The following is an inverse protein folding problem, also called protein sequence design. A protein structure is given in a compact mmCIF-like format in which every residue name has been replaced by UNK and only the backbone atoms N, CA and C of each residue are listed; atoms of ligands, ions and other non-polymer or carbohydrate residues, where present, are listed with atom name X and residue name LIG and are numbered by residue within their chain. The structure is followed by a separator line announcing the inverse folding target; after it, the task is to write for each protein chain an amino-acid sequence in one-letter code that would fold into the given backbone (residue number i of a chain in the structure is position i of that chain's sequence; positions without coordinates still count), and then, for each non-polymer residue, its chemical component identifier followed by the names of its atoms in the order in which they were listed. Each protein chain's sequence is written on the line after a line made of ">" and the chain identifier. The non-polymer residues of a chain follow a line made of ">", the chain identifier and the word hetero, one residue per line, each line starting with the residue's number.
data_IF_325159108234
#
_entry.id   IF_325159108234
#
_cell.length_a   1.000
_cell.length_b   1.000
_cell.length_c   1.000
_cell.angle_alpha   90.00
_cell.angle_beta   90.00
_cell.angle_gamma   90.00
#
_symmetry.space_group_name_H-M   'P 1'
#
loop_
_entity.id
_entity.type
_entity.pdbx_description
1 polymer ?
#
# COMPACT_ATOMS: atom_id res chain seq x y z
N UNK A 1 4.43 8.44 27.37
CA UNK A 1 5.61 8.71 26.02
C UNK A 1 5.23 7.36 25.29
N UNK A 2 4.26 6.69 25.38
CA UNK A 2 3.32 5.86 24.68
C UNK A 2 2.58 6.57 23.25
N UNK A 3 1.92 7.64 23.59
CA UNK A 3 1.16 8.33 22.95
C UNK A 3 1.53 9.05 20.99
N UNK A 4 2.93 9.09 21.40
CA UNK A 4 3.60 9.32 19.51
C UNK A 4 4.15 7.78 18.76
N UNK A 5 3.61 6.59 19.03
CA UNK A 5 4.71 5.90 18.42
C UNK A 5 4.45 5.45 16.97
N UNK A 6 2.84 5.63 17.34
CA UNK A 6 1.76 5.43 15.73
C UNK A 6 2.36 6.47 14.62
N UNK A 7 2.46 7.53 15.09
CA UNK A 7 2.96 8.89 14.49
C UNK A 7 4.61 8.48 13.70
N UNK A 8 5.38 8.22 14.58
CA UNK A 8 6.47 7.90 14.39
C UNK A 8 6.67 6.54 13.31
N UNK A 9 5.78 5.83 12.99
CA UNK A 9 5.96 4.47 12.58
C UNK A 9 5.03 5.05 10.74
N UNK A 10 3.79 5.96 11.48
CA UNK A 10 3.25 6.37 10.40
C UNK A 10 4.09 6.97 9.26
N UNK A 11 4.75 7.90 9.75
CA UNK A 11 5.55 8.83 8.99
C UNK A 11 6.48 7.96 8.40
N UNK A 12 7.30 6.95 9.09
CA UNK A 12 8.57 5.66 8.54
C UNK A 12 7.79 5.42 7.24
N UNK A 13 6.55 4.63 7.67
CA UNK A 13 5.92 4.17 6.24
C UNK A 13 5.80 5.42 4.97
N UNK A 14 5.32 6.53 5.16
CA UNK A 14 4.84 7.42 4.13
C UNK A 14 6.56 7.77 3.62
N UNK A 15 7.38 8.10 4.24
CA UNK A 15 8.92 7.65 3.36
C UNK A 15 9.06 6.98 2.68
N UNK A 16 9.34 5.56 3.25
CA UNK A 16 9.49 4.45 2.65
C UNK A 16 8.51 4.54 1.12
N UNK A 17 7.15 4.16 1.77
CA UNK A 17 6.48 4.47 0.31
C UNK A 17 6.17 4.99 -0.48
N UNK A 18 6.83 6.40 0.09
CA UNK A 18 7.05 7.99 -0.96
C UNK A 18 8.14 7.68 -2.13
N UNK A 19 9.32 6.97 -1.05
CA UNK A 19 10.33 6.65 -2.01
C UNK A 19 10.39 5.44 -2.97
N UNK A 20 9.51 4.83 -2.76
CA UNK A 20 9.39 3.51 -3.15
C UNK A 20 8.64 3.80 -4.71
N UNK A 21 7.66 4.34 -4.12
CA UNK A 21 6.70 5.23 -5.05
C UNK A 21 7.46 5.64 -6.62
N UNK A 22 8.29 6.61 -6.63
CA UNK A 22 9.20 7.08 -6.87
C UNK A 22 9.76 6.34 -8.09
N UNK A 23 10.65 5.09 -7.24
CA UNK A 23 11.25 4.35 -8.40
C UNK A 23 10.70 3.04 -8.96
N UNK A 24 9.61 2.51 -8.06
CA UNK A 24 8.75 1.65 -8.88
C UNK A 24 8.60 1.01 -10.16
N UNK A 25 8.76 2.09 -10.91
CA UNK A 25 8.20 1.71 -12.33
C UNK A 25 9.59 2.03 -12.92
N UNK A 26 10.96 1.58 -12.80
CA UNK A 26 12.06 1.37 -13.14
C UNK A 26 12.29 0.19 -13.59
N UNK A 27 12.19 -0.86 -12.57
CA UNK A 27 12.44 -2.32 -13.34
C UNK A 27 11.32 -2.31 -14.66
N UNK A 28 10.54 -2.24 -14.40
CA UNK A 28 9.15 -2.54 -15.56
C UNK A 28 9.66 -1.70 -16.62
N UNK A 29 10.09 -0.15 -16.88
CA UNK A 29 10.60 0.68 -17.71
C UNK A 29 11.89 -0.45 -18.60
N UNK A 30 12.47 -1.06 -17.55
CA UNK A 30 13.78 -1.76 -18.16
C UNK A 30 13.67 -3.19 -18.86
N UNK A 31 12.05 -3.73 -18.39
CA UNK A 31 12.11 -4.91 -19.07
C UNK A 31 11.66 -6.17 -18.46
N UNK A 32 11.81 -5.43 -16.66
CA UNK A 32 11.54 -6.49 -15.89
C UNK A 32 10.02 -6.32 -15.34
N UNK A 33 9.21 -7.53 -15.90
CA UNK A 33 7.71 -7.37 -15.31
C UNK A 33 7.28 -7.42 -14.15
N UNK A 34 6.03 -6.46 -13.74
CA UNK A 34 5.66 -5.78 -12.32
C UNK A 34 5.14 -6.86 -11.71
N UNK A 35 4.85 -8.46 -11.81
CA UNK A 35 4.31 -9.15 -12.16
C UNK A 35 5.50 -10.43 -11.18
N UNK A 36 7.08 -9.43 -11.74
CA UNK A 36 7.76 -10.61 -11.09
C UNK A 36 8.41 -9.60 -10.41
N UNK A 37 8.29 -8.50 -10.08
CA UNK A 37 8.55 -7.46 -9.20
C UNK A 37 7.36 -7.98 -7.80
N UNK A 38 6.43 -8.13 -8.21
CA UNK A 38 5.64 -8.98 -6.84
C UNK A 38 6.29 -9.79 -6.36
N UNK A 39 6.94 -10.92 -7.24
CA UNK A 39 7.82 -12.03 -6.36
C UNK A 39 9.29 -11.58 -5.47
N UNK A 40 9.80 -10.52 -6.43
CA UNK A 40 10.95 -10.04 -5.40
C UNK A 40 10.33 -9.37 -3.86
N UNK A 41 9.13 -8.45 -4.34
CA UNK A 41 8.74 -8.11 -2.92
C UNK A 41 8.48 -9.13 -1.64
N UNK A 42 7.53 -10.25 -2.32
CA UNK A 42 7.34 -11.08 -1.86
C UNK A 42 9.10 -11.75 -0.78
N UNK A 43 9.91 -12.36 -1.43
CA UNK A 43 11.01 -12.29 -1.48
C UNK A 43 12.05 -11.18 -0.39
N UNK A 44 11.68 -9.95 -0.62
CA UNK A 44 12.43 -8.90 0.36
C UNK A 44 11.26 -8.80 1.96
N UNK A 45 9.95 -9.02 1.78
CA UNK A 45 9.75 -9.52 2.96
C UNK A 45 10.17 -10.69 3.85
N UNK A 46 11.17 -11.44 3.53
CA UNK A 46 11.78 -12.11 4.50
C UNK A 46 12.71 -12.10 5.21
N UNK A 47 13.64 -10.93 4.78
CA UNK A 47 14.23 -10.66 6.01
C UNK A 47 13.38 -9.27 6.97
N UNK A 48 12.78 -8.99 6.56
CA UNK A 48 12.35 -7.77 7.27
C UNK A 48 10.90 -8.81 8.87
N UNK A 49 10.68 -10.19 8.14
CA UNK A 49 9.97 -10.89 8.91
C UNK A 49 11.21 -11.63 10.05
N UNK A 50 12.17 -11.86 9.39
CA UNK A 50 13.31 -12.55 10.15
C UNK A 50 13.37 -11.21 11.13
N UNK A 51 14.11 -10.55 10.95
CA UNK A 51 14.15 -9.35 11.95
C UNK A 51 12.89 -8.86 13.00
N UNK A 52 11.60 -9.27 12.67
CA UNK A 52 10.65 -9.26 13.72
C UNK A 52 10.51 -10.11 14.07
N UNK A 53 10.49 -11.31 14.08
CA UNK A 53 10.32 -12.87 14.50
C UNK A 53 11.97 -12.91 15.66
N UNK A 54 12.64 -12.09 14.72
CA UNK A 54 13.75 -11.84 16.11
C UNK A 54 13.59 -11.31 17.19
N UNK A 55 13.12 -10.57 17.33
CA UNK A 55 12.46 -9.49 18.47
C UNK A 55 11.37 -9.87 19.55
N UNK A 56 10.87 -11.57 18.76
CA UNK A 56 10.03 -12.16 19.55
C UNK A 56 10.53 -13.67 20.06
N UNK A 57 11.71 -13.49 19.71
CA UNK A 57 12.25 -14.83 20.06
C UNK A 57 12.34 -15.74 19.11
N UNK A 58 11.86 -15.49 17.81
CA UNK A 58 11.33 -16.33 16.43
C UNK A 58 10.49 -17.50 16.94
N UNK A 59 9.50 -17.16 17.80
CA UNK A 59 8.27 -17.69 18.13
C UNK A 59 6.53 -17.23 17.68
N UNK A 60 6.49 -16.56 16.35
CA UNK A 60 5.13 -16.53 15.88
C UNK A 60 4.04 -17.03 16.77
N UNK A 61 3.19 -16.16 16.77
CA UNK A 61 1.56 -16.93 17.54
C UNK A 61 1.14 -17.83 16.77
N UNK A 62 0.65 -19.01 16.91
CA UNK A 62 0.42 -20.50 16.34
C UNK A 62 -1.16 -20.34 16.59
N UNK A 63 -1.77 -19.93 17.20
CA UNK A 63 -3.32 -19.96 17.35
C UNK A 63 -4.29 -20.25 16.80
N UNK A 64 -5.59 -21.00 16.11
CA UNK A 64 -6.01 -20.82 15.11
C UNK A 64 -6.30 -19.03 14.68
N UNK A 65 -6.87 -18.18 15.79
CA UNK A 65 -7.12 -17.09 15.07
C UNK A 65 -6.37 -16.49 14.80
N UNK A 66 -4.99 -16.09 15.30
CA UNK A 66 -4.03 -15.77 14.96
C UNK A 66 -3.34 -15.90 13.72
N UNK A 67 -3.16 -17.13 13.26
CA UNK A 67 -3.31 -17.41 11.83
C UNK A 67 -4.71 -17.21 10.65
N UNK A 68 -5.44 -16.99 11.28
CA UNK A 68 -6.45 -17.17 10.16
C UNK A 68 -6.71 -15.67 10.19
N UNK A 69 -6.22 -14.42 11.38
CA UNK A 69 -5.92 -13.03 11.43
C UNK A 69 -4.83 -12.53 9.96
N UNK A 70 -3.65 -13.51 10.43
CA UNK A 70 -2.70 -12.49 10.00
C UNK A 70 -2.64 -13.03 8.58
N UNK A 71 -3.00 -14.17 8.10
CA UNK A 71 -3.20 -14.74 6.55
C UNK A 71 -3.99 -13.72 6.43
N UNK A 72 -5.67 -13.98 6.26
CA UNK A 72 -6.82 -12.67 5.89
C UNK A 72 -5.55 -11.21 5.27
N UNK A 73 -5.10 -10.57 7.16
CA UNK A 73 -4.90 -9.45 6.49
C UNK A 73 -3.63 -9.73 5.24
N UNK A 74 -2.27 -10.49 5.28
CA UNK A 74 -1.39 -10.75 3.99
C UNK A 74 -2.51 -10.92 2.72
N UNK A 75 -3.27 -12.21 2.49
CA UNK A 75 -4.14 -12.32 1.32
C UNK A 75 -5.09 -11.29 1.10
N UNK A 76 -5.49 -9.92 1.94
CA UNK A 76 -6.00 -9.47 1.45
C UNK A 76 -5.19 -8.28 0.60
N UNK A 77 -3.63 -8.13 0.91
CA UNK A 77 -2.88 -6.70 0.47
C UNK A 77 -2.47 -7.74 -0.82
N UNK A 78 -1.73 -8.79 -0.62
CA UNK A 78 -0.74 -9.22 -1.33
C UNK A 78 -1.87 -9.91 -3.09
N UNK A 79 -2.80 -10.41 -2.48
CA UNK A 79 -3.93 -10.82 -3.55
C UNK A 79 -4.83 -9.59 -4.13
N UNK A 80 -4.91 -8.67 -3.39
CA UNK A 80 -5.35 -6.85 -4.24
C UNK A 80 -4.50 -6.66 -5.15
N UNK A 81 -3.13 -6.51 -4.90
CA UNK A 81 -1.91 -6.21 -5.60
C UNK A 81 -1.70 -6.79 -7.10
N UNK A 82 -2.31 -8.55 -6.67
CA UNK A 82 -2.17 -9.14 -8.17
C UNK A 82 -3.76 -8.94 -9.15
N UNK A 83 -4.93 -8.57 -8.25
CA UNK A 83 -5.74 -8.16 -9.43
C UNK A 83 -5.58 -6.58 -9.41
N UNK A 84 -5.15 -5.80 -8.58
CA UNK A 84 -4.72 -4.65 -9.68
C UNK A 84 -3.38 -5.15 -11.19
N UNK A 85 -2.66 -5.85 -10.73
CA UNK A 85 -1.84 -5.85 -12.04
C UNK A 85 -3.43 -6.38 -13.25
N UNK A 86 -4.12 -7.06 -12.98
CA UNK A 86 -5.02 -7.48 -14.07
C UNK A 86 -6.06 -6.55 -14.16
N UNK A 87 -6.82 -5.78 -13.70
CA UNK A 87 -7.40 -4.57 -13.40
C UNK A 87 -6.39 -3.46 -14.71
N UNK A 88 -5.15 -3.29 -14.83
CA UNK A 88 -4.60 -2.03 -15.46
C UNK A 88 -4.36 -2.72 -16.90
N UNK A 89 -4.21 -4.20 -16.58
CA UNK A 89 -4.14 -4.70 -18.51
C UNK A 89 -5.27 -4.59 -18.86
N UNK A 90 -6.50 -4.46 -18.70
CA UNK A 90 -7.80 -4.13 -18.70
C UNK A 90 -8.68 -2.36 -18.49
N UNK A 91 -8.15 -2.11 -17.50
CA UNK A 91 -8.62 -0.43 -17.16
C UNK A 91 -7.65 0.53 -17.55
N UNK A 92 -7.69 1.79 -18.50
CA UNK A 92 -6.92 2.53 -17.78
C UNK A 92 -6.11 3.27 -17.04
N UNK A 93 -4.86 3.73 -16.76
CA UNK A 93 -4.70 3.81 -14.91
C UNK A 93 -5.18 5.24 -14.61
N UNK A 94 -5.35 6.13 -15.73
CA UNK A 94 -5.82 7.15 -15.07
C UNK A 94 -8.03 7.00 -14.77
N UNK A 95 -8.08 6.14 -14.53
CA UNK A 95 -9.44 5.22 -13.84
C UNK A 95 -9.37 4.47 -12.92
N UNK A 96 -8.75 3.76 -12.64
CA UNK A 96 -7.99 2.51 -11.74
C UNK A 96 -8.01 3.10 -10.73
N UNK A 97 -6.57 4.31 -10.87
CA UNK A 97 -5.66 4.94 -9.70
C UNK A 97 -7.09 5.52 -8.78
N UNK A 98 -7.88 6.52 -9.06
CA UNK A 98 -8.76 7.71 -8.31
C UNK A 98 -9.89 6.42 -7.20
N UNK A 99 -10.40 5.56 -8.69
CA UNK A 99 -11.40 4.07 -7.72
C UNK A 99 -10.13 3.57 -6.24
N UNK A 100 -9.22 3.30 -6.64
CA UNK A 100 -8.80 2.47 -5.56
C UNK A 100 -7.98 3.11 -4.25
N UNK A 101 -7.60 4.48 -4.68
CA UNK A 101 -7.02 5.46 -3.64
C UNK A 101 -8.40 5.29 -2.43
N UNK A 102 -9.30 5.63 -2.77
CA UNK A 102 -10.14 5.58 -2.02
C UNK A 102 -10.59 4.35 -0.86
N UNK A 103 -9.87 3.74 -0.82
CA UNK A 103 -9.69 2.41 -0.29
C UNK A 103 -9.85 2.93 1.87
N UNK A 104 -9.19 3.78 2.19
CA UNK A 104 -9.35 4.26 3.27
C UNK A 104 -10.51 4.40 3.78
N UNK A 105 -11.31 4.38 2.49
CA UNK A 105 -12.79 5.28 3.35
C UNK A 105 -13.19 4.26 3.71
N UNK A 106 -13.41 2.74 3.22
CA UNK A 106 -13.82 1.59 3.80
C UNK A 106 -13.38 1.31 4.94
N UNK A 107 -11.49 1.10 5.23
CA UNK A 107 -11.48 1.17 6.81
C UNK A 107 -11.62 2.33 7.48
N UNK A 108 -11.92 3.20 7.36
CA UNK A 108 -12.73 4.97 8.19
C UNK A 108 -14.36 3.99 8.68
N UNK A 109 -14.48 3.82 7.39
CA UNK A 109 -15.93 3.38 8.04
C UNK A 109 -16.60 1.92 8.93
N UNK A 110 -15.16 1.08 8.47
CA UNK A 110 -15.47 -0.40 9.51
C UNK A 110 -14.81 0.07 10.81
N UNK A 111 -14.04 0.84 11.11
CA UNK A 111 -13.43 1.33 11.75
C UNK A 111 -14.17 2.14 13.12
N UNK A 112 -14.81 2.77 11.96
CA UNK A 112 -16.29 3.73 13.16
C UNK A 112 -17.23 2.70 13.48
N UNK A 113 -17.71 2.16 12.62
CA UNK A 113 -19.11 1.15 12.35
C UNK A 113 -18.85 0.02 13.70
N UNK A 114 -17.45 -1.03 13.34
CA UNK A 114 -17.63 -2.24 13.97
C UNK A 114 -16.17 -1.87 15.59
N UNK A 115 -15.12 -1.06 15.24
CA UNK A 115 -14.40 -0.79 16.33
C UNK A 115 -15.10 0.53 17.56
N UNK A 116 -15.60 1.24 16.90
CA UNK A 116 -16.15 2.51 17.66
C UNK A 116 -15.21 3.46 17.65
N UNK A 117 -14.21 3.59 16.73
CA UNK A 117 -13.02 4.57 16.85
C UNK A 117 -13.81 6.11 16.67
N UNK A 118 -13.49 6.94 17.54
CA UNK A 118 -13.73 8.65 17.30
C UNK A 118 -12.29 9.12 17.24
N UNK A 119 -12.60 10.73 16.71
CA UNK A 119 -11.62 11.85 16.57
C UNK A 119 -12.24 12.48 17.11
N UNK A 120 -11.24 13.91 17.40
CA UNK A 120 -11.45 15.32 17.44
C UNK A 120 -12.27 15.73 16.33
N UNK A 121 -12.99 16.75 16.49
CA UNK A 121 -13.46 17.52 15.28
C UNK A 121 -12.12 18.09 14.33
N UNK A 122 -11.70 18.37 14.91
CA UNK A 122 -10.25 18.57 13.96
C UNK A 122 -9.29 17.60 13.17
N UNK A 123 -9.27 16.39 13.85
CA UNK A 123 -9.07 15.64 13.54
C UNK A 123 -9.66 14.73 11.78
N UNK A 124 -11.33 14.74 12.62
CA UNK A 124 -12.64 14.48 11.83
C UNK A 124 -12.34 15.14 10.41
N UNK A 125 -12.40 16.85 10.43
CA UNK A 125 -11.43 17.64 9.45
C UNK A 125 -11.05 17.33 8.43
N UNK A 126 -9.47 16.80 9.21
CA UNK A 126 -8.01 16.17 8.51
C UNK A 126 -8.47 15.03 7.62
N UNK A 127 -9.37 14.50 7.85
CA UNK A 127 -9.54 12.45 7.83
C UNK A 127 -10.12 13.18 6.17
N UNK A 128 -11.40 13.76 6.51
CA UNK A 128 -12.27 13.78 5.17
C UNK A 128 -11.36 14.79 4.29
N UNK A 129 -10.59 15.96 4.20
CA UNK A 129 -9.68 16.60 3.35
C UNK A 129 -8.64 15.15 3.06
N UNK A 130 -7.89 14.33 3.95
CA UNK A 130 -7.38 13.40 2.62
C UNK A 130 -7.76 12.52 1.70
N UNK A 131 -9.21 12.37 2.27
CA UNK A 131 -10.05 11.25 1.38
C UNK A 131 -10.14 11.64 0.12
N UNK A 132 -10.35 13.32 0.04
CA UNK A 132 -10.68 13.98 -1.18
C UNK A 132 -9.32 14.66 -1.72
N UNK A 133 -8.17 14.51 -1.09
CA UNK A 133 -6.75 14.90 -1.35
C UNK A 133 -6.77 13.81 -2.78
N UNK A 134 -6.83 12.40 -1.96
CA UNK A 134 -6.45 10.58 -2.75
C UNK A 134 -6.45 11.03 -4.11
N UNK A 135 -8.31 10.96 -4.64
CA UNK A 135 -8.22 11.50 -5.97
C UNK A 135 -8.03 12.21 -6.82
N UNK A 136 -7.72 13.12 -6.32
CA UNK A 136 -6.84 14.00 -6.58
C UNK A 136 -5.49 13.92 -7.14
N UNK A 137 -4.17 13.36 -6.06
CA UNK A 137 -3.24 12.89 -6.49
C UNK A 137 -3.15 11.62 -7.47
N UNK A 138 -4.34 10.99 -7.63
CA UNK A 138 -4.28 9.89 -8.02
C UNK A 138 -4.62 10.27 -9.75
N UNK A 139 -4.87 11.62 -9.68
CA UNK A 139 -5.57 12.36 -10.96
C UNK A 139 -4.45 12.01 -12.45
N UNK A 140 -4.76 11.58 -13.54
CA UNK A 140 -3.60 11.17 -14.79
C UNK A 140 -4.92 11.81 -15.87
N UNK A 141 -3.56 12.51 -17.12
CA UNK A 141 -4.41 13.07 -18.16
C UNK A 141 -5.02 11.97 -18.72
N UNK A 142 -6.47 12.36 -19.42
CA UNK A 142 -6.58 10.79 -20.22
C UNK A 142 -5.76 10.57 -21.41
N UNK A 143 -5.48 9.42 -21.90
CA UNK A 143 -4.49 8.94 -22.65
C UNK A 143 -5.50 8.42 -23.56
N UNK A 144 -5.31 9.07 -25.27
CA UNK A 144 -6.43 8.34 -26.22
C UNK A 144 -6.05 7.16 -26.62
N UNK A 145 -4.94 7.01 -26.01
CA UNK A 145 -4.44 5.05 -26.78
C UNK A 145 -4.44 4.05 -25.81
N UNK A 146 -5.49 4.39 -24.74
CA UNK A 146 -5.28 3.43 -23.88
C UNK A 146 -7.06 3.04 -23.51
N UNK A 147 -7.82 2.70 -24.08
CA UNK A 147 -9.05 2.55 -24.05
C UNK A 147 -9.67 1.76 -23.12
N UNK A 148 -10.74 1.50 -22.27
CA UNK A 148 -11.34 0.37 -21.16
C UNK A 148 -11.91 -0.52 -21.96
N UNK A 149 -11.43 -1.58 -21.34
CA UNK A 149 -11.78 -2.83 -22.44
C UNK A 149 -13.02 -3.55 -21.58
N UNK A 150 -14.39 -2.86 -21.95
CA UNK A 150 -15.14 -3.25 -21.01
C UNK A 150 -15.48 -2.66 -20.02
N UNK A 151 -16.31 -3.29 -19.01
CA UNK A 151 -16.76 -2.85 -17.73
C UNK A 151 -15.91 -3.87 -16.29
N UNK A 152 -14.97 -4.90 -17.00
CA UNK A 152 -14.44 -5.81 -15.81
C UNK A 152 -13.34 -4.92 -15.63
N UNK A 153 -12.88 -4.05 -15.64
CA UNK A 153 -11.61 -3.59 -14.99
C UNK A 153 -12.82 -2.89 -13.84
N UNK A 154 -13.49 -2.17 -13.91
CA UNK A 154 -13.88 -1.08 -13.00
C UNK A 154 -14.25 -2.38 -11.69
N UNK A 155 -15.35 -3.75 -11.72
CA UNK A 155 -15.18 -4.59 -10.67
C UNK A 155 -13.76 -4.96 -10.12
N UNK A 156 -13.09 -4.77 -11.01
CA UNK A 156 -11.78 -5.75 -10.09
C UNK A 156 -11.43 -4.59 -9.64
N UNK A 157 -11.00 -3.54 -10.04
CA UNK A 157 -10.71 -1.69 -9.36
C UNK A 157 -11.88 -1.97 -7.76
N UNK A 158 -12.98 -2.29 -7.99
CA UNK A 158 -13.44 -2.10 -7.28
C UNK A 158 -13.52 -3.21 -5.76
N UNK A 159 -12.89 -4.24 -6.45
CA UNK A 159 -12.10 -5.50 -5.43
C UNK A 159 -10.69 -4.90 -4.68
N UNK A 160 -9.89 -4.28 -5.14
CA UNK A 160 -8.57 -4.22 -4.79
C UNK A 160 -9.28 -3.01 -3.96
N UNK A 161 -10.14 -1.74 -4.22
CA UNK A 161 -10.88 -0.81 -3.06
C UNK A 161 -11.48 -1.71 -2.21
N UNK A 162 -12.10 -2.98 -1.93
CA UNK A 162 -12.85 -3.23 -0.37
C UNK A 162 -11.71 -4.03 -0.26
N UNK A 163 -10.12 -4.76 -0.73
CA UNK A 163 -9.48 -5.48 -0.48
C UNK A 163 -7.98 -4.64 0.95
N UNK A 164 -7.97 -4.18 0.03
CA UNK A 164 -7.23 -2.89 0.70
C UNK A 164 -7.63 -2.31 2.03
N UNK A 165 -9.01 -1.37 1.74
CA UNK A 165 -9.51 -1.01 3.16
C UNK A 165 -10.23 -2.13 4.09
N UNK A 166 -10.57 -3.36 3.67
CA UNK A 166 -10.75 -3.91 4.64
C UNK A 166 -9.27 -4.74 5.22
N UNK A 167 -8.44 -4.49 4.81
CA UNK A 167 -7.18 -4.96 4.99
C UNK A 167 -6.53 -4.47 6.38
N UNK A 168 -6.87 -2.80 6.34
CA UNK A 168 -6.07 -2.21 7.18
C UNK A 168 -7.10 -2.39 8.17
N UNK A 169 -8.50 -2.53 7.91
CA UNK A 169 -9.59 -2.54 9.55
C UNK A 169 -8.96 -3.77 10.40
N UNK A 170 -8.84 -4.99 9.21
CA UNK A 170 -8.20 -6.63 9.52
C UNK A 170 -6.87 -6.31 10.70
N UNK A 171 -5.93 -5.09 10.09
CA UNK A 171 -4.72 -5.15 10.51
C UNK A 171 -4.94 -4.60 11.99
N UNK A 172 -5.83 -3.63 12.18
CA UNK A 172 -5.96 -3.21 13.50
C UNK A 172 -6.76 -4.31 14.52
N UNK A 173 -7.39 -5.05 14.12
CA UNK A 173 -8.03 -5.71 15.07
C UNK A 173 -7.06 -7.22 14.98
N UNK A 174 -6.44 -7.23 14.04
CA UNK A 174 -5.37 -8.41 14.66
C UNK A 174 -4.30 -7.91 15.82
N UNK A 175 -3.76 -6.99 15.86
CA UNK A 175 -3.26 -6.18 16.49
C UNK A 175 -3.72 -5.69 17.67
N UNK A 176 -4.98 -5.79 18.16
CA UNK A 176 -5.91 -5.52 19.31
C UNK A 176 -5.13 -6.85 20.53
N UNK A 177 -5.13 -8.50 19.27
CA UNK A 177 -5.42 -9.75 19.53
C UNK A 177 -3.90 -10.41 19.63
N UNK A 178 -3.09 -10.22 18.78
CA UNK A 178 -1.66 -10.69 18.24
C UNK A 178 -0.57 -9.93 18.39
N UNK A 179 0.48 -10.18 17.96
CA UNK A 179 1.84 -9.40 17.86
C UNK A 179 2.00 -8.97 17.15
N UNK A 180 2.28 -7.67 16.57
CA UNK A 180 2.31 -7.21 15.27
C UNK A 180 3.25 -8.03 14.26
N UNK A 181 4.82 -8.44 15.25
CA UNK A 181 5.49 -9.60 14.28
C UNK A 181 4.47 -10.54 13.99
N UNK A 182 4.29 -11.05 14.82
CA UNK A 182 3.38 -12.44 14.03
C UNK A 182 2.38 -12.09 12.88
N UNK A 183 1.70 -10.93 13.26
CA UNK A 183 1.01 -10.52 11.92
C UNK A 183 1.89 -10.48 10.48
N UNK A 184 3.20 -9.84 10.84
CA UNK A 184 3.67 -9.66 9.44
C UNK A 184 4.36 -10.76 9.34
N UNK A 185 4.50 -11.77 9.93
CA UNK A 185 5.31 -13.04 9.39
C UNK A 185 4.26 -13.33 8.29
N UNK A 186 2.66 -13.52 9.24
CA UNK A 186 1.63 -14.58 8.18
C UNK A 186 2.08 -13.48 6.97
N UNK A 187 1.85 -12.27 6.96
CA UNK A 187 1.51 -11.06 5.47
C UNK A 187 2.75 -11.84 4.44
N UNK A 188 3.81 -11.70 4.82
CA UNK A 188 5.34 -12.57 4.75
C UNK A 188 5.12 -14.05 4.01
N UNK A 189 4.32 -14.74 4.64
CA UNK A 189 3.81 -16.49 4.01
C UNK A 189 2.47 -16.12 2.95
N UNK A 190 1.77 -15.46 3.21
CA UNK A 190 0.73 -15.28 2.11
C UNK A 190 1.43 -14.53 0.92
N UNK A 191 2.25 -13.62 1.18
CA UNK A 191 2.95 -13.09 0.01
C UNK A 191 3.45 -13.96 -1.06
N UNK A 192 4.37 -14.90 0.00
CA UNK A 192 4.94 -15.73 -0.87
C UNK A 192 4.38 -16.61 -1.55
N UNK A 193 2.96 -17.18 -0.66
CA UNK A 193 2.04 -18.34 -1.32
C UNK A 193 1.26 -18.41 -2.10
N UNK A 194 1.44 -16.51 -2.61
CA UNK A 194 0.68 -16.51 -4.17
C UNK A 194 1.69 -15.34 -4.66
N UNK A 195 3.19 -16.17 -5.41
CA UNK A 195 4.53 -16.26 -6.01
C UNK A 195 3.46 -16.77 -7.55
N UNK A 196 3.64 -18.11 -7.06
CA UNK A 196 3.29 -18.94 -8.13
C UNK A 196 1.96 -18.44 -9.07
N UNK A 197 1.01 -17.98 -7.89
CA UNK A 197 0.35 -17.06 -9.05
C UNK A 197 0.87 -15.79 -9.99
N UNK A 198 1.74 -14.70 -9.29
CA UNK A 198 2.31 -13.88 -10.07
C UNK A 198 2.99 -14.17 -10.96
N UNK A 199 4.19 -15.80 -10.93
CA UNK A 199 4.69 -16.14 -12.24
C UNK A 199 3.56 -16.38 -12.78
N UNK A 200 3.13 -17.16 -12.60
CA UNK A 200 1.51 -17.84 -14.20
C UNK A 200 1.14 -16.47 -14.63
N UNK A 201 1.00 -14.92 -13.92
CA UNK A 201 0.27 -14.55 -14.52
C UNK A 201 1.35 -13.18 -15.39
N UNK A 202 2.85 -13.57 -15.60
CA UNK A 202 3.67 -13.66 -16.15
C UNK A 202 4.03 -13.30 -17.92
N UNK A 203 4.28 -12.75 -18.93
CA UNK A 203 4.01 -13.22 -20.10
C UNK A 203 5.23 -13.16 -20.77
N UNK A 204 5.38 -14.78 -20.38
CA UNK A 204 7.33 -15.14 -20.66
C UNK A 204 7.61 -15.17 -22.08
N UNK A 205 6.71 -14.81 -22.97
CA UNK A 205 6.79 -14.79 -24.22
C UNK A 205 7.29 -13.17 -24.83
N UNK A 206 7.30 -12.49 -24.29
CA UNK A 206 8.19 -11.34 -23.85
C UNK A 206 9.40 -10.92 -23.57
N UNK A 207 10.71 -10.51 -24.21
CA UNK A 207 12.12 -10.63 -23.16
C UNK A 207 12.05 -10.09 -21.84
N UNK A 208 12.49 -10.90 -21.02
CA UNK A 208 12.84 -10.13 -19.83
C UNK A 208 14.03 -10.23 -19.20
N UNK A 209 14.39 -8.83 -18.50
CA UNK A 209 15.00 -8.20 -18.23
C UNK A 209 15.68 -9.02 -16.92
N UNK A 210 16.84 -9.90 -17.12
CA UNK A 210 17.34 -10.48 -16.09
C UNK A 210 18.48 -9.85 -15.65
N UNK A 211 19.38 -8.97 -15.90
CA UNK A 211 20.68 -8.32 -15.81
C UNK A 211 20.65 -7.19 -14.70
N UNK A 212 21.52 -6.66 -14.29
CA UNK A 212 21.45 -5.68 -13.11
C UNK A 212 20.10 -4.50 -12.79
N UNK A 213 19.77 -4.33 -13.65
CA UNK A 213 18.63 -3.35 -14.05
C UNK A 213 17.42 -3.66 -13.95
N UNK A 214 17.17 -5.28 -13.79
CA UNK A 214 16.00 -5.52 -13.52
C UNK A 214 16.04 -6.56 -12.31
N UNK A 215 15.92 -7.57 -11.86
CA UNK A 215 15.57 -8.16 -10.49
C UNK A 215 16.38 -7.24 -9.42
N UNK A 216 17.53 -7.26 -9.59
CA UNK A 216 18.82 -6.62 -8.68
C UNK A 216 18.58 -5.19 -8.53
N UNK A 217 18.07 -3.97 -9.64
CA UNK A 217 16.97 -3.20 -8.55
C UNK A 217 15.68 -3.01 -8.55
N UNK A 218 15.09 -4.04 -8.67
CA UNK A 218 13.82 -4.20 -8.05
C UNK A 218 14.16 -4.39 -6.70
N UNK A 219 15.26 -5.20 -6.44
CA UNK A 219 15.52 -5.51 -5.24
C UNK A 219 15.51 -4.75 -4.19
N UNK A 220 16.25 -3.86 -3.91
CA UNK A 220 16.26 -2.48 -3.16
C UNK A 220 15.20 -1.50 -3.24
N UNK A 221 14.48 -1.32 -3.66
CA UNK A 221 12.85 -0.95 -4.55
C UNK A 221 11.92 -1.62 -3.91
N UNK A 222 11.96 -2.77 -3.65
CA UNK A 222 10.94 -3.67 -3.22
C UNK A 222 11.55 -3.81 -1.53
N UNK A 223 12.36 -3.39 -1.39
CA UNK A 223 12.67 -3.82 0.17
C UNK A 223 12.10 -2.60 0.93
N UNK A 224 12.24 -1.34 0.68
CA UNK A 224 11.43 -0.03 0.57
C UNK A 224 10.02 -0.43 0.96
N UNK A 225 9.06 -1.32 0.11
CA UNK A 225 8.08 -1.37 0.36
C UNK A 225 7.65 -2.28 1.78
N UNK A 226 8.90 -3.20 1.36
CA UNK A 226 8.08 -4.50 2.77
C UNK A 226 8.79 -3.61 3.93
N UNK A 227 10.09 -2.90 4.04
CA UNK A 227 10.34 -1.95 5.50
C UNK A 227 8.55 -0.95 5.42
N UNK A 228 8.55 -0.53 4.75
CA UNK A 228 7.00 0.45 5.10
C UNK A 228 5.61 -0.47 5.53
N UNK A 229 5.87 -2.11 4.97
CA UNK A 229 4.38 -2.86 5.28
C UNK A 229 4.78 -3.18 6.93
N UNK A 230 5.95 -3.22 6.98
CA UNK A 230 5.92 -3.89 8.58
C UNK A 230 6.07 -2.38 9.35
N UNK A 231 6.88 -1.30 9.22
CA UNK A 231 6.09 -0.15 10.13
C UNK A 231 4.49 0.68 10.00
N UNK A 232 3.85 0.01 8.70
CA UNK A 232 2.51 0.00 8.75
C UNK A 232 1.42 -0.79 9.85
N UNK A 233 2.25 -1.89 9.93
CA UNK A 233 1.52 -3.00 10.94
C UNK A 233 1.65 -2.58 12.56
N UNK A 234 2.98 -1.53 12.47
CA UNK A 234 3.23 -1.13 14.02
C UNK A 234 2.44 0.37 14.22
N UNK A 235 2.39 0.69 13.38
CA UNK A 235 1.46 2.11 13.28
C UNK A 235 -0.06 1.78 13.49
N UNK A 236 -0.56 1.15 12.86
CA UNK A 236 -1.89 0.44 13.30
C UNK A 236 -2.06 -0.45 14.38
N UNK A 237 -0.93 -1.07 15.36
CA UNK A 237 -0.80 -1.07 16.69
C UNK A 237 -1.17 0.27 17.69
N UNK A 238 -0.68 1.23 17.35
CA UNK A 238 -0.42 1.87 17.86
C UNK A 238 -1.51 2.86 17.83
N UNK A 239 -1.62 3.29 16.62
CA UNK A 239 -3.02 4.04 16.36
C UNK A 239 -4.29 4.16 15.49
N UNK A 240 -5.15 4.95 15.83
CA UNK A 240 -6.67 4.67 15.34
C UNK A 240 -6.15 4.29 13.78
N UNK A 241 -6.59 3.75 13.14
CA UNK A 241 -7.19 3.26 11.59
C UNK A 241 -7.84 4.56 11.60
N UNK A 242 -8.94 4.96 11.92
CA UNK A 242 -9.35 6.44 11.02
C UNK A 242 -8.71 7.22 11.29
N UNK A 243 -7.37 7.82 11.44
CA UNK A 243 -6.33 8.65 11.40
C UNK A 243 -4.93 7.96 10.36
N UNK A 244 -4.55 7.14 10.74
CA UNK A 244 -3.53 6.59 10.55
C UNK A 244 -3.54 5.90 8.88
N UNK A 245 -4.90 5.44 8.57
CA UNK A 245 -4.87 4.77 7.00
C UNK A 245 -4.73 6.22 6.12
N UNK A 246 -5.79 6.77 5.93
CA UNK A 246 -6.03 8.29 5.79
C UNK A 246 -4.75 9.12 5.41
N UNK A 247 -4.01 9.31 6.48
CA UNK A 247 -2.67 9.78 6.70
C UNK A 247 -1.79 9.09 5.68
N UNK A 248 -1.21 8.10 5.68
CA UNK A 248 -0.35 7.20 4.86
C UNK A 248 -0.99 7.42 3.27
N UNK A 249 -2.18 6.90 3.19
CA UNK A 249 -2.32 6.73 1.76
C UNK A 249 -2.52 8.49 1.26
N UNK A 250 -2.50 9.30 1.89
CA UNK A 250 -2.30 10.79 1.29
C UNK A 250 -1.13 11.33 0.84
N UNK A 251 -0.15 11.26 2.09
CA UNK A 251 1.43 11.84 2.15
C UNK A 251 2.13 10.90 0.92
N UNK A 252 2.00 9.37 1.16
CA UNK A 252 2.99 8.52 0.71
C UNK A 252 3.08 8.99 -1.05
N UNK A 253 1.89 9.53 -1.59
CA UNK A 253 2.45 9.76 -2.75
C UNK A 253 2.68 11.42 -2.95
N UNK A 254 3.13 12.37 -2.32
CA UNK A 254 3.33 13.27 -2.10
C UNK A 254 4.41 13.48 -2.21
N UNK A 255 5.28 12.94 -1.14
CA UNK A 255 6.21 12.60 -0.80
C UNK A 255 6.92 11.73 -2.77
N UNK A 256 6.44 10.96 -3.19
CA UNK A 256 6.55 10.41 -4.71
C UNK A 256 6.58 11.08 -5.40
N UNK A 257 5.75 11.98 -5.72
CA UNK A 257 5.62 13.43 -6.25
C UNK A 257 6.54 14.21 -6.61
N UNK A 258 6.82 14.93 -5.16
CA UNK A 258 7.77 15.80 -5.16
C UNK A 258 9.40 14.94 -5.46
N UNK A 259 9.56 13.70 -5.27
CA UNK A 259 10.57 12.99 -5.44
C UNK A 259 10.81 13.23 -6.91
N UNK A 260 9.73 12.78 -7.83
CA UNK A 260 9.85 12.58 -9.32
C UNK A 260 10.01 13.85 -9.94
N UNK A 261 9.36 14.61 -9.14
CA UNK A 261 9.69 16.33 -9.56
C UNK A 261 11.35 16.83 -9.53
N UNK A 262 11.44 16.45 -8.53
CA UNK A 262 13.24 16.53 -8.17
C UNK A 262 13.92 15.66 -8.94
N UNK A 263 13.89 14.50 -9.24
CA UNK A 263 14.62 13.75 -10.15
C UNK A 263 14.75 13.21 -11.24
N UNK A 264 13.03 13.55 -11.62
CA UNK A 264 12.87 13.39 -13.29
C UNK A 264 12.56 15.03 -14.02
N UNK A 265 12.00 15.70 -12.83
CA UNK A 265 11.57 16.94 -13.33
C UNK A 265 10.36 16.81 -14.11
N UNK A 266 9.46 15.77 -13.38
CA UNK A 266 8.07 15.61 -14.17
C UNK A 266 7.53 16.96 -12.97
N UNK A 267 6.91 17.41 -13.80
CA UNK A 267 6.23 18.22 -13.18
C UNK A 267 4.45 18.20 -13.42
N UNK A 268 3.88 18.03 -11.92
CA UNK A 268 2.99 17.70 -11.87
C UNK A 268 1.55 18.86 -12.40
N UNK A 269 0.26 18.02 -12.86
CA UNK A 269 -1.00 18.75 -13.12
C UNK A 269 -1.38 19.39 -12.13
N UNK A 270 -2.38 20.56 -12.36
CA UNK A 270 -2.41 21.72 -11.39
C UNK A 270 -3.68 20.79 -10.46
N UNK A 271 -4.13 19.56 -10.61
CA UNK A 271 -5.37 19.03 -10.00
C UNK A 271 -4.58 18.27 -8.91
N UNK A 272 -3.37 17.90 -9.37
CA UNK A 272 -2.43 16.62 -8.41
C UNK A 272 -1.84 17.79 -7.58
N UNK A 273 -1.40 19.19 -7.85
CA UNK A 273 -0.98 20.22 -6.58
C UNK A 273 -1.65 20.43 -6.05
N UNK A 274 -3.08 20.65 -6.32
CA UNK A 274 -4.17 20.85 -5.12
C UNK A 274 -4.59 19.98 -3.96
N UNK A 275 -4.37 18.50 -5.08
CA UNK A 275 -4.41 17.43 -4.22
C UNK A 275 -2.95 17.06 -3.15
N UNK A 276 -2.25 17.92 -3.81
CA UNK A 276 -0.81 17.69 -2.62
C UNK A 276 -0.87 19.23 -1.64
N UNK A 277 -1.54 20.04 -1.68
CA UNK A 277 -2.23 20.66 -0.78
C UNK A 277 -2.58 20.65 0.15
N UNK A 278 -4.10 20.02 -0.40
CA UNK A 278 -5.04 19.26 0.61
C UNK A 278 -4.53 18.62 1.74
N UNK A 279 -3.94 18.00 0.98
CA UNK A 279 -2.86 16.02 1.80
C UNK A 279 -2.18 17.09 2.97
N UNK A 280 -1.84 18.01 2.49
CA UNK A 280 -0.04 18.73 3.84
C UNK A 280 -1.46 19.44 4.80
N UNK A 281 -2.04 20.03 4.44
CA UNK A 281 -3.51 20.61 5.31
C UNK A 281 -4.09 19.80 6.40
N UNK A 282 -4.66 18.20 5.50
CA UNK A 282 -5.00 16.94 6.11
C UNK A 282 -3.98 16.59 7.36
N UNK A 283 -2.44 16.68 6.54
CA UNK A 283 -1.55 16.31 7.64
C UNK A 283 -1.76 16.49 9.11
N UNK A 284 -1.80 18.21 8.93
CA UNK A 284 -1.47 19.46 9.87
C UNK A 284 -2.52 18.39 11.16
N UNK A 285 -3.91 18.87 10.14
CA UNK A 285 -4.93 18.41 10.94
C UNK A 285 -4.78 17.08 12.15
N UNK A 286 -4.48 15.73 11.76
CA UNK A 286 -4.58 14.93 12.04
C UNK A 286 -3.40 14.77 12.83
N UNK A 287 -2.39 15.38 12.89
CA UNK A 287 -1.15 14.94 13.81
C UNK A 287 -1.45 16.07 14.60
#
# INVERSE_FOLDING_TARGET
>A
MESNLWFVYAVVTMLFWGVWGAFIERPEKNGFPATLGYAVWALTMVPCAAVALWVIGWVPEHDLRSIVLGSAAGLLGAAGQLVLFDTLRRGPAYLVFPVISLSPVVSVLLSVLLLGETASPRAWAGIVLALLAMPLLSYQPASPSSPAKGRLWFVLALLVFLAWGIQAYVLRFANATMRSESIFFYMTVTGLLLVPVAVWMTDFRRPINWGPSGPWLAAPIQLLNSIGALTMVYAFRHGKVIIVSPMINALAPVITIVLSLLLYRVVPHRVVVAGMALAAVAFYLMA
#
